data_IF_670818303025
#
_entry.id   IF_670818303025
#
_cell.length_a   1.000
_cell.length_b   1.000
_cell.length_c   1.000
_cell.angle_alpha   90.00
_cell.angle_beta   90.00
_cell.angle_gamma   90.00
#
_symmetry.space_group_name_H-M   'P 1'
#
loop_
_entity.id
_entity.type
_entity.pdbx_description
1 polymer ?
#
# COMPACT_ATOMS: atom_id res chain seq x y z
N UNK A 1 14.28 -25.49 -22.23
CA UNK A 1 14.46 -23.68 -21.79
C UNK A 1 15.95 -23.63 -21.00
N UNK A 2 16.80 -22.54 -21.55
CA UNK A 2 17.74 -21.88 -20.92
C UNK A 2 17.44 -21.17 -19.86
N UNK A 3 18.34 -20.87 -18.74
CA UNK A 3 18.55 -20.51 -17.60
C UNK A 3 18.07 -18.40 -18.19
N UNK A 4 18.56 -18.26 -19.07
CA UNK A 4 18.61 -16.88 -19.66
C UNK A 4 17.28 -16.70 -20.36
N UNK A 5 16.39 -17.83 -21.29
CA UNK A 5 14.91 -17.43 -21.27
C UNK A 5 13.93 -17.56 -20.51
N UNK A 6 14.36 -18.19 -18.81
CA UNK A 6 13.49 -17.59 -18.37
C UNK A 6 13.74 -16.81 -17.51
N UNK A 7 15.01 -16.00 -17.60
CA UNK A 7 15.17 -14.57 -17.01
C UNK A 7 14.48 -13.55 -17.97
N UNK A 8 14.60 -13.58 -19.07
CA UNK A 8 13.91 -12.82 -20.21
C UNK A 8 12.75 -12.61 -19.90
N UNK A 9 11.92 -14.23 -19.88
CA UNK A 9 10.28 -13.97 -19.30
C UNK A 9 10.03 -13.46 -18.57
N UNK A 10 10.56 -13.88 -17.66
CA UNK A 10 10.00 -12.73 -16.13
C UNK A 10 10.38 -11.03 -16.03
N UNK A 11 11.42 -11.04 -16.89
CA UNK A 11 11.67 -9.36 -17.36
C UNK A 11 10.57 -8.23 -18.01
N UNK A 12 10.35 -9.39 -19.11
CA UNK A 12 9.07 -8.82 -19.88
C UNK A 12 7.55 -9.09 -19.36
N UNK A 13 7.34 -10.04 -18.42
CA UNK A 13 6.50 -9.48 -17.55
C UNK A 13 6.42 -8.80 -16.57
N UNK A 14 7.37 -8.48 -16.09
CA UNK A 14 7.34 -7.30 -14.97
C UNK A 14 7.28 -6.50 -15.64
N UNK A 15 7.87 -5.75 -16.87
CA UNK A 15 7.38 -4.41 -17.48
C UNK A 15 6.30 -4.53 -18.01
N UNK A 16 5.11 -5.57 -18.78
CA UNK A 16 4.31 -5.35 -18.45
C UNK A 16 3.22 -5.47 -17.45
N UNK A 17 3.25 -5.54 -16.14
CA UNK A 17 2.24 -5.30 -14.84
C UNK A 17 2.72 -3.87 -14.64
N UNK A 18 3.90 -3.04 -14.64
CA UNK A 18 4.05 -2.18 -14.17
C UNK A 18 3.88 -0.94 -15.17
N UNK A 19 3.92 -1.25 -16.33
CA UNK A 19 3.16 -0.97 -17.23
C UNK A 19 1.63 -0.79 -17.50
N UNK A 20 0.93 -1.32 -16.97
CA UNK A 20 -0.83 -1.83 -16.89
C UNK A 20 -1.36 -0.83 -15.98
N UNK A 21 -0.28 -0.90 -14.65
CA UNK A 21 -0.54 -0.07 -13.40
C UNK A 21 -0.26 1.57 -14.12
N UNK A 22 0.79 1.94 -14.53
CA UNK A 22 0.84 3.14 -14.59
C UNK A 22 0.12 3.70 -15.86
N UNK A 23 -0.38 3.40 -16.64
CA UNK A 23 -1.71 3.38 -17.55
C UNK A 23 -2.97 3.55 -17.20
N UNK A 24 -3.09 2.99 -16.15
CA UNK A 24 -4.10 3.33 -14.93
C UNK A 24 -4.45 4.05 -14.24
N UNK A 25 -3.19 5.09 -14.29
CA UNK A 25 -3.17 6.02 -13.20
C UNK A 25 -3.50 7.49 -13.71
N UNK A 26 -4.19 8.43 -12.92
CA UNK A 26 -4.79 9.66 -13.19
C UNK A 26 -3.26 10.19 -13.59
N UNK A 27 -3.56 11.56 -14.42
CA UNK A 27 -2.70 12.42 -14.72
C UNK A 27 -1.68 13.24 -13.36
N UNK A 28 -2.80 13.20 -12.09
CA UNK A 28 -1.55 13.58 -10.81
C UNK A 28 -0.66 12.61 -10.43
N UNK A 29 -1.52 11.32 -10.41
CA UNK A 29 -0.49 10.34 -9.88
C UNK A 29 0.76 9.93 -10.67
N UNK A 30 0.37 9.94 -11.96
CA UNK A 30 1.58 10.02 -13.12
C UNK A 30 2.41 11.08 -13.06
N UNK A 31 2.08 11.75 -12.64
CA UNK A 31 2.97 13.28 -12.24
C UNK A 31 4.02 13.47 -11.03
N UNK A 32 3.38 12.89 -9.80
CA UNK A 32 4.02 12.16 -8.56
C UNK A 32 4.95 11.69 -8.86
N UNK A 33 4.51 10.41 -9.60
CA UNK A 33 5.29 9.26 -9.75
C UNK A 33 6.41 9.39 -10.68
N UNK A 34 6.48 10.08 -11.29
CA UNK A 34 7.47 10.82 -12.32
C UNK A 34 8.78 11.22 -11.62
N UNK A 35 7.96 11.63 -10.86
CA UNK A 35 9.15 12.83 -10.15
C UNK A 35 9.74 11.72 -9.03
N UNK A 36 9.23 10.88 -8.26
CA UNK A 36 10.33 10.52 -7.69
C UNK A 36 11.68 9.48 -8.44
N UNK A 37 12.78 9.91 -7.85
CA UNK A 37 14.26 9.67 -8.12
C UNK A 37 14.96 9.23 -6.87
N UNK A 38 16.42 9.96 -7.11
CA UNK A 38 17.18 9.50 -6.43
C UNK A 38 17.01 10.07 -4.68
N UNK A 39 17.01 9.89 -3.38
CA UNK A 39 16.65 10.89 -2.17
C UNK A 39 15.61 11.02 -2.11
N UNK A 40 14.13 10.34 -2.90
CA UNK A 40 13.13 10.71 -2.92
C UNK A 40 12.40 9.61 -1.92
N UNK A 41 11.45 10.23 -0.43
CA UNK A 41 10.72 8.88 -0.05
C UNK A 41 9.59 8.71 -0.50
N UNK A 42 9.44 7.50 -0.86
CA UNK A 42 8.09 6.17 -1.10
C UNK A 42 7.76 5.46 0.18
N UNK A 43 6.68 5.30 0.33
CA UNK A 43 5.92 5.01 1.51
C UNK A 43 4.96 3.97 0.92
N UNK A 44 4.80 2.37 0.82
CA UNK A 44 4.22 1.71 0.11
C UNK A 44 3.50 0.95 1.53
N UNK A 45 2.34 1.52 2.15
CA UNK A 45 1.21 0.75 2.79
C UNK A 45 0.21 -0.09 2.02
N UNK A 46 0.36 -1.58 2.58
CA UNK A 46 -0.13 -2.64 2.11
C UNK A 46 1.04 -3.01 0.63
N UNK A 47 2.37 -3.23 1.22
CA UNK A 47 3.33 -3.61 -0.20
C UNK A 47 2.92 -4.65 -0.77
N UNK A 48 2.83 -5.66 0.10
CA UNK A 48 2.59 -7.20 -0.62
C UNK A 48 3.46 -7.50 -0.65
N UNK A 49 3.93 -8.67 -2.19
CA UNK A 49 5.20 -9.22 -2.85
C UNK A 49 6.07 -8.06 -2.99
N UNK A 50 6.13 -6.85 -2.67
CA UNK A 50 6.76 -5.51 -3.38
C UNK A 50 6.73 -5.32 -4.41
N UNK A 51 5.60 -5.69 -5.41
CA UNK A 51 5.84 -4.74 -7.07
C UNK A 51 5.99 -3.57 -6.83
N UNK A 52 5.13 -3.34 -6.52
CA UNK A 52 5.33 -1.44 -6.84
C UNK A 52 6.99 -0.70 -5.52
N UNK A 53 6.80 -1.32 -4.84
CA UNK A 53 8.06 -0.91 -4.37
C UNK A 53 9.48 -1.47 -4.78
N UNK A 54 9.25 -2.43 -5.88
CA UNK A 54 10.61 -2.39 -6.45
C UNK A 54 10.80 -0.93 -7.34
N UNK A 55 9.63 -0.79 -7.94
CA UNK A 55 9.12 -0.01 -9.49
C UNK A 55 10.49 1.69 -8.52
N UNK A 56 9.42 1.72 -7.62
CA UNK A 56 10.08 3.23 -6.42
C UNK A 56 11.32 3.15 -6.50
N UNK A 57 11.89 1.90 -5.83
CA UNK A 57 13.29 1.35 -5.51
C UNK A 57 14.44 1.64 -7.16
N UNK A 58 13.81 1.59 -8.07
CA UNK A 58 14.27 1.31 -9.54
C UNK A 58 14.45 2.67 -10.01
N UNK A 59 13.69 3.33 -9.73
CA UNK A 59 13.98 5.11 -9.60
C UNK A 59 14.94 5.49 -8.93
N UNK A 60 15.48 5.28 -7.77
CA UNK A 60 16.34 5.69 -6.73
C UNK A 60 15.65 6.02 -5.64
N UNK A 61 14.72 5.78 -5.07
CA UNK A 61 13.73 6.53 -4.27
C UNK A 61 14.35 5.55 -2.80
N UNK A 62 14.09 5.84 -1.70
CA UNK A 62 14.31 5.42 -0.12
C UNK A 62 12.65 5.16 -0.37
N UNK A 63 12.76 3.55 0.06
CA UNK A 63 11.53 2.82 0.26
C UNK A 63 11.01 2.04 1.12
N UNK A 64 10.04 2.72 1.81
CA UNK A 64 9.31 2.32 3.36
C UNK A 64 8.26 1.30 2.95
N UNK A 65 8.34 -0.07 3.09
CA UNK A 65 7.47 -0.99 2.98
C UNK A 65 6.77 -1.73 4.04
N UNK A 66 5.39 -1.35 4.45
CA UNK A 66 4.58 -1.89 5.47
C UNK A 66 3.91 -2.75 4.92
N UNK A 67 4.19 -4.44 5.66
CA UNK A 67 3.04 -5.36 5.26
C UNK A 67 2.66 -6.27 6.34
N UNK A 68 1.63 -6.62 7.08
CA UNK A 68 1.46 -7.09 7.95
C UNK A 68 1.39 -8.59 8.15
N UNK A 69 1.00 -9.13 7.11
CA UNK A 69 0.96 -10.37 6.42
C UNK A 69 2.16 -10.93 6.13
N UNK A 70 2.52 -12.20 6.82
CA UNK A 70 4.16 -12.96 7.44
C UNK A 70 4.35 -13.63 6.06
N UNK A 71 3.42 -13.94 5.35
CA UNK A 71 3.51 -15.20 3.53
C UNK A 71 4.05 -13.80 2.20
N UNK A 72 3.21 -12.26 2.42
CA UNK A 72 3.95 -11.25 1.78
C UNK A 72 5.34 -10.93 2.39
N UNK A 73 5.38 -10.71 3.48
CA UNK A 73 6.22 -10.48 4.03
C UNK A 73 7.64 -10.90 3.62
N UNK A 74 7.54 -12.02 4.09
CA UNK A 74 8.44 -13.02 3.54
C UNK A 74 8.95 -12.82 2.01
N UNK A 75 8.38 -13.12 1.26
CA UNK A 75 8.47 -12.44 -0.28
C UNK A 75 8.82 -11.18 -0.38
N UNK A 76 8.86 -10.42 0.45
CA UNK A 76 8.76 -9.13 0.44
C UNK A 76 10.58 -9.42 0.66
N UNK A 77 10.97 -9.45 1.56
CA UNK A 77 11.86 -9.72 2.43
C UNK A 77 13.22 -10.66 1.48
N UNK A 78 12.60 -11.06 0.69
CA UNK A 78 13.37 -12.07 -0.28
C UNK A 78 13.92 -11.12 -1.52
N UNK A 79 12.64 -10.51 -1.37
CA UNK A 79 12.62 -9.36 -3.06
C UNK A 79 13.58 -8.09 -2.55
N UNK A 80 14.08 -7.66 -1.09
CA UNK A 80 14.79 -6.87 -0.72
C UNK A 80 16.00 -6.78 0.31
N UNK A 81 16.41 -8.35 0.34
CA UNK A 81 17.99 -9.37 0.84
C UNK A 81 18.62 -8.20 0.77
N UNK A 82 19.45 -7.76 -0.28
CA UNK A 82 20.53 -7.16 -0.64
C UNK A 82 20.41 -5.21 -0.94
N UNK A 83 18.98 -4.71 -0.26
CA UNK A 83 18.80 -3.20 -1.55
C UNK A 83 19.06 -2.71 0.04
N UNK A 84 20.15 -1.64 -0.20
CA UNK A 84 20.49 -0.57 0.98
C UNK A 84 19.03 0.67 0.82
N UNK A 85 18.61 0.82 -0.09
CA UNK A 85 17.83 1.95 0.59
C UNK A 85 15.95 1.42 0.29
N UNK A 86 16.29 0.27 0.58
CA UNK A 86 14.10 -0.20 1.24
C UNK A 86 14.48 -0.87 2.94
N UNK A 87 13.62 -0.31 3.32
CA UNK A 87 13.01 -0.85 5.11
C UNK A 87 11.91 -1.62 4.80
N UNK A 88 11.84 -3.01 5.64
CA UNK A 88 10.64 -2.99 5.70
C UNK A 88 10.26 -3.56 7.19
N UNK A 89 8.64 -3.20 7.21
CA UNK A 89 8.17 -3.36 8.40
C UNK A 89 6.89 -4.47 8.28
N UNK A 90 6.72 -5.21 9.46
CA UNK A 90 5.96 -6.16 9.98
C UNK A 90 4.71 -5.18 10.84
N UNK A 91 4.11 -4.29 10.34
CA UNK A 91 3.07 -3.89 11.30
C UNK A 91 1.53 -3.35 10.09
N UNK A 92 0.63 -3.53 10.57
CA UNK A 92 0.06 -2.66 10.24
C UNK A 92 -0.58 -1.42 10.35
N UNK A 93 -0.73 -0.30 9.37
CA UNK A 93 -0.93 0.73 9.74
C UNK A 93 -1.95 0.97 10.33
N UNK A 94 -2.66 2.07 11.35
CA UNK A 94 -3.47 1.96 12.29
C UNK A 94 -3.70 3.68 12.97
N UNK A 95 -4.54 3.74 14.03
CA UNK A 95 -4.56 4.92 14.90
C UNK A 95 -3.64 4.71 15.99
N UNK A 96 -3.65 3.36 16.68
CA UNK A 96 -2.39 3.20 17.82
C UNK A 96 -1.34 2.01 17.62
N UNK A 97 -0.72 2.17 18.38
CA UNK A 97 0.28 1.05 18.34
C UNK A 97 -0.94 -0.03 19.01
N UNK A 98 -0.66 -1.33 19.64
CA UNK A 98 -0.88 -2.51 20.12
C UNK A 98 -1.09 -3.73 18.92
N UNK A 99 -2.34 -4.53 18.76
CA UNK A 99 -2.21 -5.32 18.10
C UNK A 99 -3.59 -5.29 17.53
N UNK A 100 -3.90 -6.01 16.13
CA UNK A 100 -5.30 -5.99 15.29
C UNK A 100 -5.34 -7.74 14.91
N UNK A 101 -6.56 -8.40 14.61
CA UNK A 101 -6.87 -9.20 14.03
C UNK A 101 -6.81 -8.76 12.07
N UNK A 102 -5.81 -9.93 11.84
CA UNK A 102 -5.86 -9.73 10.18
C UNK A 102 -6.72 -10.70 9.69
N UNK A 103 -7.97 -10.29 9.19
CA UNK A 103 -8.85 -11.51 8.29
C UNK A 103 -7.99 -12.17 7.21
N UNK A 104 -7.45 -12.93 6.74
CA UNK A 104 -7.09 -13.45 5.37
C UNK A 104 -7.80 -14.06 4.62
N UNK A 105 -7.41 -14.14 3.26
CA UNK A 105 -8.10 -14.01 2.14
C UNK A 105 -8.85 -15.06 2.14
N UNK A 106 -10.12 -15.82 2.03
CA UNK A 106 -10.86 -16.76 1.96
C UNK A 106 -10.33 -18.61 1.38
N UNK A 107 -9.39 -18.24 0.59
CA UNK A 107 -8.49 -19.19 -0.30
C UNK A 107 -7.02 -19.10 -0.10
N UNK A 108 -6.82 -19.03 1.16
CA UNK A 108 -5.24 -18.78 1.52
C UNK A 108 -4.68 -19.36 1.96
N UNK A 109 -5.07 -20.71 2.23
CA UNK A 109 -5.09 -22.09 2.74
C UNK A 109 -4.39 -22.76 1.63
N UNK A 110 -5.60 -22.93 0.35
CA UNK A 110 -4.67 -23.48 -1.06
C UNK A 110 -3.88 -23.11 -1.66
N UNK A 111 -3.57 -21.62 -1.80
CA UNK A 111 -2.47 -20.91 -2.14
C UNK A 111 -1.95 -19.53 -1.69
N UNK A 112 -1.23 -19.74 -0.38
CA UNK A 112 -0.87 -18.29 -0.12
C UNK A 112 -0.22 -17.57 -0.76
N UNK A 113 0.61 -17.85 -1.44
CA UNK A 113 1.33 -16.77 -2.25
C UNK A 113 0.38 -16.07 -3.11
N UNK A 114 -0.71 -16.53 -3.62
CA UNK A 114 -1.40 -16.36 -4.88
C UNK A 114 -2.51 -15.30 -3.79
N UNK A 115 -3.32 -15.68 -3.13
CA UNK A 115 -3.69 -14.79 -1.88
C UNK A 115 -3.31 -14.07 -0.45
N UNK A 116 -1.86 -14.07 -1.26
CA UNK A 116 -1.29 -13.07 0.12
C UNK A 116 -2.15 -11.44 -0.12
N UNK A 117 -2.52 -11.23 -1.17
CA UNK A 117 -3.48 -9.98 -1.21
C UNK A 117 -4.75 -9.81 -0.97
N UNK A 118 -5.63 -9.02 -0.75
CA UNK A 118 -6.64 -9.06 -0.31
C UNK A 118 -6.58 -9.99 1.86
N UNK A 119 -5.86 -9.91 2.23
CA UNK A 119 -5.99 -10.02 3.67
C UNK A 119 -6.01 -8.24 4.00
N UNK A 120 -6.94 -8.32 4.83
CA UNK A 120 -7.67 -6.82 5.63
C UNK A 120 -8.23 -7.26 7.06
N UNK A 121 -7.84 -6.06 7.38
CA UNK A 121 -8.11 -5.40 8.96
C UNK A 121 -9.85 -5.46 8.89
N UNK A 122 -10.78 -5.29 7.59
CA UNK A 122 -11.99 -5.24 8.11
C UNK A 122 -12.41 -6.79 7.81
N UNK A 123 -13.09 -7.39 8.76
CA UNK A 123 -13.80 -8.41 9.38
C UNK A 123 -15.04 -8.75 8.21
N UNK A 124 -15.82 -7.35 8.05
CA UNK A 124 -17.14 -7.57 6.96
C UNK A 124 -16.61 -7.81 5.30
N UNK A 125 -15.50 -7.25 4.97
CA UNK A 125 -15.18 -7.67 4.09
C UNK A 125 -15.22 -9.13 3.39
N UNK A 126 -15.99 -9.20 2.19
CA UNK A 126 -17.10 -10.35 1.82
C UNK A 126 -15.88 -11.69 0.92
N UNK A 127 -14.73 -11.24 0.96
CA UNK A 127 -13.97 -12.52 0.16
C UNK A 127 -13.03 -12.75 1.70
N UNK A 128 -12.61 -12.94 2.88
CA UNK A 128 -12.05 -12.82 4.28
C UNK A 128 -12.57 -14.32 4.77
N UNK A 129 -11.54 -15.39 5.46
CA UNK A 129 -12.02 -16.10 6.32
C UNK A 129 -12.46 -15.36 7.75
N UNK A 130 -12.85 -16.09 8.55
CA UNK A 130 -13.07 -16.09 9.90
C UNK A 130 -11.81 -16.42 10.52
N UNK A 131 -10.93 -17.20 10.08
CA UNK A 131 -9.57 -17.36 10.50
C UNK A 131 -8.64 -15.88 9.97
N UNK A 132 -8.07 -15.95 10.92
CA UNK A 132 -6.98 -14.96 10.68
C UNK A 132 -5.41 -14.58 11.64
N UNK A 133 -4.78 -13.45 11.75
CA UNK A 133 -4.04 -13.69 12.51
C UNK A 133 -3.83 -12.75 13.19
N UNK A 134 -3.02 -12.97 14.29
CA UNK A 134 -2.88 -11.34 15.43
C UNK A 134 -1.63 -10.90 14.82
N UNK A 135 -1.51 -9.69 14.41
CA UNK A 135 -0.64 -8.34 13.72
C UNK A 135 -0.31 -7.40 14.66
N UNK A 136 0.56 -6.80 14.65
CA UNK A 136 1.17 -5.60 15.33
C UNK A 136 0.39 -4.59 14.67
N UNK A 137 0.27 -3.64 15.59
CA UNK A 137 -0.33 -2.77 15.25
C UNK A 137 0.72 -0.91 15.58
N UNK A 138 0.51 -0.21 14.21
CA UNK A 138 1.29 0.99 14.95
C UNK A 138 0.72 2.30 14.28
N UNK A 139 1.02 3.39 15.32
CA UNK A 139 0.14 4.76 15.32
C UNK A 139 0.75 5.05 13.81
N UNK A 140 0.33 5.22 12.89
CA UNK A 140 0.66 5.40 11.15
C UNK A 140 1.21 7.26 11.09
N UNK A 141 0.47 7.97 12.05
CA UNK A 141 0.97 9.57 11.94
C UNK A 141 2.15 9.59 12.68
N UNK A 142 2.42 8.68 14.07
CA UNK A 142 3.53 8.90 14.71
C UNK A 142 4.85 8.53 13.93
N UNK A 143 4.69 7.24 13.37
CA UNK A 143 5.91 6.72 12.26
C UNK A 143 5.81 7.34 10.91
N UNK A 144 5.03 8.28 10.21
CA UNK A 144 4.97 8.83 9.18
C UNK A 144 6.34 10.86 9.94
N UNK A 145 5.48 10.73 11.28
CA UNK A 145 6.24 12.12 11.37
C UNK A 145 7.89 11.93 12.00
N UNK A 146 7.90 10.29 12.51
CA UNK A 146 9.79 9.85 12.58
C UNK A 146 10.18 9.88 11.17
N UNK A 147 9.94 9.74 10.19
CA UNK A 147 10.27 9.58 8.59
C UNK A 147 10.80 10.77 8.34
N UNK A 148 9.78 11.72 9.08
CA UNK A 148 9.90 13.20 8.25
C UNK A 148 9.40 13.52 6.90
N UNK A 149 9.92 13.89 5.70
CA UNK A 149 9.50 14.10 4.10
C UNK A 149 8.94 12.77 4.14
N UNK A 150 7.85 12.58 2.88
CA UNK A 150 7.47 11.82 2.18
C UNK A 150 6.93 12.51 0.66
N UNK A 151 7.56 11.77 -0.04
CA UNK A 151 7.48 12.78 -1.33
C UNK A 151 6.43 11.87 -2.08
N UNK A 152 6.23 10.60 -1.76
CA UNK A 152 4.67 9.63 -2.43
C UNK A 152 4.35 8.99 -1.56
N UNK A 153 3.14 8.79 -1.19
CA UNK A 153 2.50 7.75 -0.09
C UNK A 153 1.45 6.67 -0.49
N UNK A 154 1.72 5.21 -0.82
CA UNK A 154 0.47 4.74 -1.39
C UNK A 154 -0.23 3.90 0.05
N UNK A 155 -1.37 4.17 -0.06
CA UNK A 155 -2.62 3.42 0.43
C UNK A 155 -3.17 2.09 0.12
N UNK A 156 -3.14 1.11 0.36
CA UNK A 156 -3.54 -0.07 -0.33
C UNK A 156 -4.38 -1.26 0.71
N UNK A 157 -5.03 -1.01 1.19
CA UNK A 157 -5.04 -1.66 2.80
C UNK A 157 -6.27 -2.26 2.81
N UNK A 158 -6.83 -2.61 1.43
CA UNK A 158 -8.32 -3.47 1.40
C UNK A 158 -9.30 -3.41 2.13
N UNK A 159 -9.41 -2.05 2.14
CA UNK A 159 -10.66 -1.46 3.11
C UNK A 159 -10.70 -1.08 4.29
N UNK A 160 -8.98 -0.57 4.95
CA UNK A 160 -9.08 -0.23 6.08
C UNK A 160 -9.06 1.54 6.33
N UNK A 161 -8.62 1.96 4.60
CA UNK A 161 -8.30 3.32 4.41
C UNK A 161 -9.38 3.78 4.74
N UNK A 162 -10.69 3.66 4.85
CA UNK A 162 -11.66 4.67 5.46
C UNK A 162 -11.20 4.90 6.92
N UNK A 163 -11.00 4.42 7.96
CA UNK A 163 -10.50 4.41 8.68
C UNK A 163 -8.94 5.56 8.92
N UNK A 164 -8.22 5.01 8.47
CA UNK A 164 -6.52 5.48 8.80
C UNK A 164 -6.58 6.75 7.69
N UNK A 165 -7.35 6.97 6.98
CA UNK A 165 -7.44 8.13 6.06
C UNK A 165 -7.76 9.66 7.17
N UNK A 166 -8.75 9.57 7.37
CA UNK A 166 -9.33 10.12 8.48
C UNK A 166 -8.71 10.88 9.63
N UNK A 167 -8.02 9.60 10.17
CA UNK A 167 -7.01 9.32 11.51
C UNK A 167 -6.35 10.34 10.83
N UNK A 168 -5.08 9.99 9.91
CA UNK A 168 -4.25 11.13 9.39
C UNK A 168 -4.95 12.43 9.06
N UNK A 169 -5.84 12.80 8.60
CA UNK A 169 -6.51 14.14 8.53
C UNK A 169 -6.41 15.27 9.31
N UNK A 170 -6.74 14.25 10.36
CA UNK A 170 -6.66 15.09 11.59
C UNK A 170 -5.29 15.11 12.94
N UNK A 171 -4.62 14.25 12.63
CA UNK A 171 -3.27 14.08 13.15
C UNK A 171 -1.93 14.13 12.78
N UNK A 172 -1.70 14.60 11.31
CA UNK A 172 -0.36 14.63 10.61
C UNK A 172 -0.31 16.52 10.03
N UNK A 173 1.03 16.18 10.08
CA UNK A 173 1.77 17.67 9.65
C UNK A 173 1.19 17.03 7.85
N UNK A 174 0.85 17.69 6.87
CA UNK A 174 0.09 17.55 5.72
C UNK A 174 1.82 18.47 4.71
N UNK A 175 2.33 19.25 5.08
CA UNK A 175 3.28 19.65 5.08
C UNK A 175 4.77 19.03 4.60
N UNK A 176 4.91 17.96 5.19
CA UNK A 176 5.21 16.35 5.20
C UNK A 176 5.03 15.41 4.19
N UNK A 177 3.87 15.87 3.73
CA UNK A 177 3.54 14.65 2.70
C UNK A 177 3.47 15.84 1.41
N UNK A 178 3.96 14.95 -0.04
CA UNK A 178 4.34 15.43 -1.38
C UNK A 178 2.56 14.94 -1.94
N UNK A 179 2.23 13.51 -1.61
CA UNK A 179 1.52 13.02 -2.41
C UNK A 179 0.78 11.89 -2.15
N UNK A 180 -0.37 11.71 -2.29
CA UNK A 180 -1.04 10.40 -1.38
C UNK A 180 -1.43 9.54 -2.35
N UNK A 181 -1.58 8.37 -3.25
CA UNK A 181 -2.26 7.49 -3.69
C UNK A 181 -3.24 6.88 -3.10
N UNK A 182 -4.14 6.42 -3.34
CA UNK A 182 -5.01 5.66 -1.96
C UNK A 182 -5.84 4.32 -3.30
N UNK A 183 -5.93 3.16 -2.92
CA UNK A 183 -7.05 2.56 -3.90
C UNK A 183 -8.10 2.54 -2.76
N UNK A 184 -9.18 2.65 -3.31
CA UNK A 184 -10.39 2.67 -2.81
C UNK A 184 -11.22 1.26 -3.06
N UNK A 185 -11.86 0.96 -2.05
CA UNK A 185 -12.65 -0.21 -1.86
C UNK A 185 -13.92 -0.45 -1.68
N UNK A 186 -15.03 0.81 -2.44
CA UNK A 186 -16.10 0.88 -2.54
C UNK A 186 -16.82 -0.04 -3.83
N UNK A 187 -16.15 -0.38 -4.42
CA UNK A 187 -16.75 -1.35 -5.57
C UNK A 187 -17.79 -2.01 -5.27
N UNK A 188 -18.40 -2.81 -6.74
CA UNK A 188 -20.01 -3.39 -6.19
C UNK A 188 -20.10 -4.12 -5.62
N UNK A 189 -18.86 -4.99 -5.46
CA UNK A 189 -19.39 -6.31 -4.28
C UNK A 189 -18.68 -5.87 -2.48
N UNK A 190 -18.11 -4.26 -2.48
CA UNK A 190 -18.41 -3.86 -0.99
C UNK A 190 -18.66 -2.75 -0.84
N UNK A 191 -20.59 -2.73 -1.18
CA UNK A 191 -21.30 -2.02 -1.12
C UNK A 191 -21.25 -1.21 0.51
N UNK A 192 -20.47 -1.99 1.79
CA UNK A 192 -20.56 -1.47 3.30
C UNK A 192 -19.79 -0.24 2.94
N UNK A 193 -18.52 -0.27 2.34
CA UNK A 193 -17.76 0.90 2.03
C UNK A 193 -18.01 1.97 1.19
N UNK A 194 -19.07 2.06 0.37
CA UNK A 194 -19.06 3.37 -0.60
C UNK A 194 -19.32 4.54 0.68
N UNK A 195 -20.23 4.60 1.45
CA UNK A 195 -20.43 5.65 2.29
C UNK A 195 -19.76 6.27 3.05
N UNK A 196 -18.63 4.97 3.84
CA UNK A 196 -17.36 5.80 4.66
C UNK A 196 -16.52 6.12 3.58
N UNK A 197 -16.70 5.27 2.16
CA UNK A 197 -15.56 6.27 1.45
C UNK A 197 -16.01 7.45 0.74
N UNK A 198 -17.16 7.57 0.73
CA UNK A 198 -17.64 9.17 0.09
C UNK A 198 -17.09 10.10 1.30
N UNK A 199 -17.78 9.69 3.01
CA UNK A 199 -17.57 10.87 4.11
C UNK A 199 -15.88 10.92 4.02
N UNK A 200 -14.87 9.84 3.73
CA UNK A 200 -13.68 10.22 3.88
C UNK A 200 -12.78 11.32 2.68
N UNK A 201 -13.60 10.66 1.46
CA UNK A 201 -12.79 11.82 0.09
C UNK A 201 -13.68 13.31 0.90
N UNK A 202 -14.85 13.42 1.01
CA UNK A 202 -15.69 14.90 1.92
C UNK A 202 -14.58 15.12 3.17
N UNK A 203 -13.96 14.46 3.82
CA UNK A 203 -13.34 15.05 4.92
C UNK A 203 -12.02 15.56 3.95
N UNK A 204 -11.41 14.76 3.77
CA UNK A 204 -9.59 15.55 2.62
C UNK A 204 -10.39 16.78 1.98
N UNK A 205 -11.43 17.10 1.27
CA UNK A 205 -11.80 18.04 0.63
C UNK A 205 -12.04 18.75 1.46
N UNK A 206 -12.87 19.09 2.79
CA UNK A 206 -12.84 19.88 3.39
C UNK A 206 -11.88 20.71 4.36
N UNK A 207 -10.75 19.59 4.34
CA UNK A 207 -9.09 20.10 4.72
C UNK A 207 -8.69 20.56 4.19
N UNK A 208 -9.02 20.69 3.34
CA UNK A 208 -8.20 21.77 1.49
C UNK A 208 -7.21 21.01 1.57
N UNK A 209 -7.15 19.18 1.55
CA UNK A 209 -5.89 18.41 1.13
C UNK A 209 -6.51 17.72 -0.88
N UNK A 210 -7.09 18.04 -1.01
CA UNK A 210 -7.70 17.54 -2.41
C UNK A 210 -7.03 17.72 -3.27
N UNK A 211 -6.14 18.55 -3.50
CA UNK A 211 -4.79 18.23 -4.34
C UNK A 211 -3.71 17.64 -4.28
N UNK A 212 -3.60 17.04 -2.96
CA UNK A 212 -2.37 15.85 -2.42
C UNK A 212 -3.08 14.67 -3.07
N UNK A 213 -4.23 14.48 -3.02
CA UNK A 213 -4.71 12.95 -3.07
C UNK A 213 -5.11 12.50 -4.09
N UNK A 214 -4.94 11.14 -4.88
CA UNK A 214 -5.60 10.55 -5.58
C UNK A 214 -5.96 9.57 -5.55
N UNK A 215 -7.31 9.10 -5.44
CA UNK A 215 -8.74 7.83 -5.35
C UNK A 215 -8.64 7.10 -6.62
N UNK A 216 -7.63 6.80 -7.34
CA UNK A 216 -7.64 5.93 -8.34
C UNK A 216 -6.16 5.00 -8.66
N UNK A 217 -5.79 4.55 -7.38
CA UNK A 217 -4.55 3.91 -7.41
C UNK A 217 -5.25 2.13 -8.12
N UNK A 218 -4.73 1.58 -8.80
CA UNK A 218 -5.44 0.32 -9.58
C UNK A 218 -5.00 -1.01 -9.13
#
# INVERSE_FOLDING_TARGET
MSADEGVKMKVVERFSFLWNVYRRFDYRTRRAWSRLGQGSVFVDVGANVGEISRAAHAKGAVVHCIEPNPWAMHSLQRAFSEKDRTHIYDFAASKSDGTAHLFLHEEHEDNPKRFSSGSSLVGSKPNVSETGLSVPTRDFSAFLLELGRVDFLKIDIEGHEVELVPYLVGSLDWDLIGFVAVETHDKAKWSDLRAPTSRMKKLVEAAGLATKFSWNWP
#
